data_IF_714819855319
#
_entry.id   IF_714819855319
#
_cell.length_a   1.000
_cell.length_b   1.000
_cell.length_c   1.000
_cell.angle_alpha   90.00
_cell.angle_beta   90.00
_cell.angle_gamma   90.00
#
_symmetry.space_group_name_H-M   'P 1'
#
loop_
_entity.id
_entity.type
_entity.pdbx_description
1 polymer ?
#
# COMPACT_ATOMS: atom_id res chain seq x y z
N UNK A 1 4.90 -39.74 -45.36
CA UNK A 1 5.58 -39.16 -45.57
C UNK A 1 5.36 -38.05 -45.31
N UNK A 2 5.13 -37.57 -44.53
CA UNK A 2 6.21 -36.60 -43.69
C UNK A 2 5.22 -34.81 -44.14
N UNK A 3 4.48 -33.93 -43.48
CA UNK A 3 5.45 -33.04 -42.58
C UNK A 3 5.28 -31.81 -43.38
N UNK A 4 4.99 -30.66 -43.11
CA UNK A 4 5.39 -29.89 -41.82
C UNK A 4 3.77 -28.99 -41.23
N UNK A 5 3.88 -28.75 -39.94
CA UNK A 5 2.98 -27.64 -39.09
C UNK A 5 3.61 -26.09 -39.87
N UNK A 6 2.41 -25.54 -39.97
CA UNK A 6 2.70 -24.19 -40.13
C UNK A 6 2.20 -23.41 -38.63
N UNK A 7 3.53 -23.27 -38.06
CA UNK A 7 3.60 -23.07 -36.65
C UNK A 7 3.10 -21.20 -36.86
N UNK A 8 2.03 -21.06 -35.86
CA UNK A 8 2.34 -19.55 -35.36
C UNK A 8 2.97 -18.91 -34.84
N UNK A 9 3.97 -18.35 -35.06
CA UNK A 9 5.16 -17.83 -34.65
C UNK A 9 4.43 -17.10 -33.55
N UNK A 10 3.57 -16.89 -32.63
CA UNK A 10 3.28 -15.90 -31.89
C UNK A 10 4.67 -15.16 -31.15
N UNK A 11 4.69 -14.18 -31.49
CA UNK A 11 5.77 -13.35 -30.81
C UNK A 11 5.66 -13.81 -29.34
N UNK A 12 6.29 -13.66 -28.55
CA UNK A 12 6.57 -14.34 -27.01
C UNK A 12 7.05 -13.41 -25.88
N UNK A 13 7.52 -12.21 -27.35
CA UNK A 13 8.13 -11.05 -26.14
C UNK A 13 7.36 -9.94 -25.78
N UNK A 14 5.87 -9.97 -26.33
CA UNK A 14 5.08 -8.52 -25.46
C UNK A 14 4.35 -8.96 -24.97
N UNK A 15 4.10 -10.79 -24.67
CA UNK A 15 3.28 -10.81 -23.74
C UNK A 15 3.84 -11.34 -22.06
N UNK A 16 5.34 -10.97 -21.60
CA UNK A 16 5.77 -11.22 -20.61
C UNK A 16 5.83 -10.23 -19.46
N UNK A 17 6.18 -9.02 -20.30
CA UNK A 17 5.79 -7.74 -19.70
C UNK A 17 4.58 -7.37 -18.53
N UNK A 18 3.48 -8.03 -19.13
CA UNK A 18 1.70 -7.40 -18.52
C UNK A 18 1.57 -8.55 -16.69
N UNK A 19 2.70 -9.24 -16.95
CA UNK A 19 1.96 -10.68 -15.43
C UNK A 19 3.11 -10.33 -14.19
N UNK A 20 3.61 -8.83 -14.34
CA UNK A 20 4.42 -8.45 -12.41
C UNK A 20 4.33 -6.58 -12.87
N UNK A 21 3.85 -6.01 -12.61
CA UNK A 21 3.86 -4.64 -12.55
C UNK A 21 4.31 -4.51 -10.90
N UNK A 22 5.39 -4.70 -10.51
CA UNK A 22 5.75 -4.54 -9.45
C UNK A 22 4.96 -3.05 -8.44
N UNK A 23 4.43 -3.90 -7.85
CA UNK A 23 3.93 -2.59 -6.79
C UNK A 23 4.57 -1.64 -5.80
N UNK A 24 6.44 -1.85 -6.18
CA UNK A 24 7.12 -1.30 -5.54
C UNK A 24 7.38 0.14 -5.41
N UNK A 25 6.29 0.67 -6.05
CA UNK A 25 6.35 2.18 -5.93
C UNK A 25 5.09 2.61 -5.21
N UNK A 26 4.19 1.97 -4.45
CA UNK A 26 2.95 2.27 -3.43
C UNK A 26 3.66 2.22 -2.07
N UNK A 27 3.77 3.49 -1.52
CA UNK A 27 4.22 3.45 -0.12
C UNK A 27 2.56 3.98 0.83
N UNK A 28 2.78 2.88 1.95
CA UNK A 28 1.76 2.57 2.69
C UNK A 28 2.27 2.91 3.87
N UNK A 29 1.18 4.03 4.67
CA UNK A 29 0.95 4.27 6.20
C UNK A 29 0.11 3.70 7.01
N UNK A 30 0.62 2.81 7.92
CA UNK A 30 -0.65 2.07 8.61
C UNK A 30 -0.02 2.19 10.00
N UNK A 31 -1.55 2.66 10.83
CA UNK A 31 -1.90 3.40 11.80
C UNK A 31 -2.75 2.44 12.60
N UNK A 32 -2.30 1.79 13.88
CA UNK A 32 -2.92 0.83 14.86
C UNK A 32 -2.12 0.48 15.94
N UNK A 33 -3.03 0.88 16.94
CA UNK A 33 -2.14 1.07 18.96
C UNK A 33 -1.85 -0.40 19.13
N UNK A 34 -2.32 -1.52 18.50
CA UNK A 34 -1.87 -2.64 18.60
C UNK A 34 -0.82 -3.05 17.69
N UNK A 35 0.58 -3.50 18.44
CA UNK A 35 1.64 -3.85 18.13
C UNK A 35 1.80 -5.13 17.14
N UNK A 36 0.88 -5.71 17.42
CA UNK A 36 0.99 -7.33 16.84
C UNK A 36 0.01 -7.00 15.84
N UNK A 37 -0.93 -6.39 15.40
CA UNK A 37 -1.48 -5.99 14.51
C UNK A 37 -0.71 -5.20 13.11
N UNK A 38 -0.08 -4.10 13.84
CA UNK A 38 1.13 -3.25 13.24
C UNK A 38 1.75 -4.32 12.33
N UNK A 39 2.17 -5.33 13.30
CA UNK A 39 3.38 -6.39 12.50
C UNK A 39 2.88 -7.33 11.64
N UNK A 40 1.84 -8.17 12.05
CA UNK A 40 0.96 -8.77 11.13
C UNK A 40 0.73 -7.71 9.60
N UNK A 41 0.32 -6.81 9.78
CA UNK A 41 -0.41 -6.17 8.08
C UNK A 41 1.11 -5.25 7.48
N UNK A 42 1.77 -5.39 8.42
CA UNK A 42 2.93 -4.29 7.85
C UNK A 42 3.94 -5.62 6.81
N UNK A 43 3.76 -7.16 7.42
CA UNK A 43 4.53 -8.20 7.00
C UNK A 43 3.77 -8.36 5.54
N UNK A 44 2.12 -8.66 5.38
CA UNK A 44 1.35 -8.84 4.75
C UNK A 44 1.77 -7.89 3.79
N UNK A 45 1.55 -6.83 3.65
CA UNK A 45 2.03 -5.71 2.61
C UNK A 45 3.40 -5.62 2.13
N UNK A 46 4.24 -5.74 2.76
CA UNK A 46 5.89 -6.15 2.24
C UNK A 46 6.00 -7.08 1.54
N UNK A 47 5.27 -8.34 1.67
CA UNK A 47 5.12 -9.71 0.98
C UNK A 47 4.80 -9.03 -0.51
N UNK A 48 4.02 -8.40 -0.23
CA UNK A 48 3.37 -7.70 -1.79
C UNK A 48 4.24 -6.52 -2.10
N UNK A 49 5.37 -6.42 -1.86
CA UNK A 49 6.18 -5.52 -2.19
C UNK A 49 5.71 -3.88 -2.11
N UNK A 50 5.03 -3.63 -1.32
CA UNK A 50 4.50 -2.00 -0.70
C UNK A 50 5.77 -1.78 0.05
N UNK A 51 6.04 -0.61 -0.10
CA UNK A 51 6.92 0.33 0.92
C UNK A 51 5.85 0.49 1.95
N UNK A 52 6.36 0.26 3.59
CA UNK A 52 5.63 -0.16 4.62
C UNK A 52 5.64 0.53 5.63
N UNK A 53 5.36 2.24 6.20
CA UNK A 53 5.69 2.75 7.59
C UNK A 53 4.74 2.61 8.58
N UNK A 54 5.07 1.97 9.68
CA UNK A 54 4.33 1.76 10.69
C UNK A 54 4.22 2.48 11.75
N UNK A 55 2.75 3.29 11.89
CA UNK A 55 2.97 4.45 13.35
C UNK A 55 1.62 3.49 14.42
N UNK A 56 1.91 3.88 15.88
CA UNK A 56 1.03 3.38 17.00
C UNK A 56 -0.01 4.25 17.08
N UNK A 57 0.38 5.60 16.83
CA UNK A 57 -0.24 6.70 17.39
C UNK A 57 -1.03 7.58 16.49
N UNK A 58 -2.05 7.98 16.11
CA UNK A 58 -2.62 8.68 15.34
C UNK A 58 -2.11 10.25 15.03
N UNK A 59 -1.80 10.83 16.02
CA UNK A 59 -0.92 11.97 15.97
C UNK A 59 0.32 12.07 15.75
N UNK A 60 1.25 11.06 15.35
CA UNK A 60 1.63 10.04 14.85
C UNK A 60 1.94 10.06 13.09
N UNK A 61 1.03 9.61 13.31
CA UNK A 61 0.32 9.70 11.67
C UNK A 61 0.31 10.79 10.86
N UNK A 62 -0.50 12.32 11.39
CA UNK A 62 -0.35 13.34 11.31
C UNK A 62 0.87 14.27 11.09
N UNK A 63 1.58 13.62 12.55
CA UNK A 63 3.00 14.77 12.28
C UNK A 63 3.95 14.01 11.02
N UNK A 64 3.78 12.79 10.47
CA UNK A 64 4.43 12.03 9.93
C UNK A 64 3.77 12.25 7.96
N UNK A 65 2.68 12.82 7.86
CA UNK A 65 1.98 13.10 6.84
C UNK A 65 2.60 14.35 6.57
N UNK A 66 2.47 15.44 7.66
CA UNK A 66 2.95 17.08 7.29
C UNK A 66 4.82 16.77 7.21
N UNK A 67 4.87 16.50 7.63
CA UNK A 67 6.72 16.50 7.76
C UNK A 67 7.20 15.61 6.28
N UNK A 68 6.48 14.20 5.45
CA UNK A 68 6.96 13.37 4.49
C UNK A 68 6.00 13.91 3.34
N UNK A 69 4.87 15.00 2.89
CA UNK A 69 3.45 15.32 2.41
C UNK A 69 3.96 14.66 0.95
N UNK A 70 3.33 13.90 0.41
CA UNK A 70 3.55 13.24 -0.61
C UNK A 70 4.16 11.96 -1.47
N UNK A 71 4.30 10.94 -0.03
CA UNK A 71 5.43 10.01 0.12
C UNK A 71 4.79 9.03 0.16
N UNK A 72 3.46 9.48 0.52
CA UNK A 72 2.31 8.25 1.07
C UNK A 72 1.28 8.10 -0.33
N UNK A 73 0.69 7.10 -0.54
CA UNK A 73 -0.16 7.01 -1.90
C UNK A 73 -1.78 6.41 -0.81
N UNK A 74 -1.59 5.63 0.63
CA UNK A 74 -2.67 5.66 1.15
C UNK A 74 -1.89 5.00 2.76
N UNK A 75 -3.76 5.56 3.36
CA UNK A 75 -3.31 5.05 5.03
C UNK A 75 -4.45 3.93 5.23
N UNK A 76 -3.37 3.05 6.24
CA UNK A 76 -4.34 1.87 6.51
C UNK A 76 -4.62 1.62 7.84
N UNK A 77 -5.73 2.48 8.54
CA UNK A 77 -5.76 2.73 9.90
C UNK A 77 -7.10 2.05 10.89
N UNK A 78 -6.60 1.00 11.91
CA UNK A 78 -7.78 0.81 13.04
C UNK A 78 -8.43 1.93 12.88
N UNK A 79 -10.07 1.26 13.23
CA UNK A 79 -11.05 2.60 14.03
C UNK A 79 -10.71 2.78 15.16
N UNK A 80 -10.77 1.42 16.15
CA UNK A 80 -10.86 1.53 17.63
C UNK A 80 -9.19 2.17 18.19
N UNK A 81 -9.10 3.36 17.94
CA UNK A 81 -7.84 4.17 18.67
C UNK A 81 -7.54 4.64 20.17
N UNK A 82 -7.14 4.58 21.20
CA UNK A 82 -7.35 5.38 22.29
C UNK A 82 -7.05 6.81 21.29
N UNK A 83 -7.74 7.69 22.51
CA UNK A 83 -7.58 9.50 22.38
C UNK A 83 -8.41 9.93 20.64
N UNK A 84 -7.88 9.30 19.80
CA UNK A 84 -8.41 9.58 18.57
C UNK A 84 -8.99 8.62 17.59
N UNK A 85 -9.88 8.31 17.21
CA UNK A 85 -10.47 7.05 16.27
C UNK A 85 -9.97 7.17 14.74
N UNK A 86 -10.25 6.34 13.97
CA UNK A 86 -10.07 6.07 12.94
C UNK A 86 -10.71 6.64 11.83
N UNK A 87 -11.50 6.97 12.01
CA UNK A 87 -12.53 8.37 11.75
C UNK A 87 -12.22 9.74 11.59
N UNK A 88 -12.21 10.24 12.92
CA UNK A 88 -11.05 11.52 12.98
C UNK A 88 -10.23 11.47 12.82
N UNK A 89 -9.20 10.89 12.78
CA UNK A 89 -7.62 10.73 11.74
C UNK A 89 -8.05 10.45 10.66
N UNK A 90 -9.01 9.91 9.93
CA UNK A 90 -9.29 10.33 8.55
C UNK A 90 -10.43 11.35 7.66
N UNK A 91 -11.13 12.29 8.64
CA UNK A 91 -11.53 13.31 8.84
C UNK A 91 -10.40 14.47 8.75
N UNK A 92 -9.70 14.41 9.52
CA UNK A 92 -8.23 15.54 9.55
C UNK A 92 -7.17 14.84 7.81
N UNK A 93 -7.13 13.63 8.22
CA UNK A 93 -6.45 13.64 6.52
C UNK A 93 -7.44 13.90 5.25
N UNK A 94 -8.35 13.95 5.23
CA UNK A 94 -9.04 14.35 3.93
C UNK A 94 -9.29 16.11 4.23
N UNK A 95 -9.14 16.50 4.75
CA UNK A 95 -8.76 18.07 4.88
C UNK A 95 -7.69 18.69 4.80
N UNK A 96 -6.55 17.93 5.24
CA UNK A 96 -5.07 18.40 4.96
C UNK A 96 -4.38 17.72 3.89
N UNK A 97 -5.26 16.75 3.29
CA UNK A 97 -4.17 15.69 2.37
C UNK A 97 -5.08 14.99 1.30
N UNK A 98 -4.64 15.13 0.02
CA UNK A 98 -5.84 13.96 -0.90
C UNK A 98 -5.39 12.88 -1.09
N UNK A 99 -5.48 11.85 0.21
CA UNK A 99 -4.87 10.29 0.51
C UNK A 99 -5.76 9.75 0.54
N UNK A 100 -6.04 8.74 0.30
CA UNK A 100 -7.32 7.23 0.50
C UNK A 100 -6.77 7.01 1.70
N UNK A 101 -7.82 6.62 2.72
CA UNK A 101 -7.61 6.54 4.19
C UNK A 101 -8.99 4.91 4.06
N UNK A 102 -8.14 3.55 4.36
CA UNK A 102 -8.99 2.41 4.46
C UNK A 102 -8.50 1.80 5.85
#
# INVERSE_FOLDING_TARGET
MEGEKNTLVSNSSELEVAKNSVNSNISILVVDDDTTCLAIVAAILKKFKYQVVTVKHPRDALCTLRIKGGAFDLVVSDVHMPDMNGFELQQVIAQEFNLPVV
#
